data_IF_826096542035
#
_entry.id   IF_826096542035
#
_cell.length_a   1.000
_cell.length_b   1.000
_cell.length_c   1.000
_cell.angle_alpha   90.00
_cell.angle_beta   90.00
_cell.angle_gamma   90.00
#
_symmetry.space_group_name_H-M   'P 1'
#
loop_
_entity.id
_entity.type
_entity.pdbx_description
1 polymer ?
#
# COMPACT_ATOMS: atom_id res chain seq x y z
N UNK A 1 16.21 -9.39 -11.80
CA UNK A 1 15.47 -7.82 -12.37
C UNK A 1 14.94 -6.66 -11.19
N UNK A 2 15.59 -5.48 -11.38
CA UNK A 2 15.09 -4.59 -10.34
C UNK A 2 13.91 -3.77 -11.39
N UNK A 3 12.58 -3.80 -10.27
CA UNK A 3 11.50 -3.22 -10.82
C UNK A 3 11.67 -1.63 -10.34
N UNK A 4 10.60 -0.71 -11.38
CA UNK A 4 10.38 0.86 -10.71
C UNK A 4 9.86 0.86 -10.15
N UNK A 5 9.40 2.21 -9.28
CA UNK A 5 8.31 1.77 -8.22
C UNK A 5 7.77 3.35 -9.00
N UNK A 6 6.09 3.31 -9.03
CA UNK A 6 5.69 4.45 -9.27
C UNK A 6 4.49 4.64 -7.98
N UNK A 7 4.56 5.58 -7.05
CA UNK A 7 3.67 5.72 -6.13
C UNK A 7 2.78 6.80 -6.50
N UNK A 8 1.85 6.67 -7.21
CA UNK A 8 0.33 7.77 -7.54
C UNK A 8 0.34 9.01 -6.40
N UNK A 9 -0.04 9.37 -7.05
CA UNK A 9 -1.09 10.88 -5.65
C UNK A 9 -1.35 10.43 -4.76
N UNK A 10 -2.80 9.67 -5.39
CA UNK A 10 -3.63 9.41 -4.33
C UNK A 10 -3.07 8.57 -3.22
N UNK A 11 -2.21 7.83 -3.51
CA UNK A 11 -1.39 6.99 -2.63
C UNK A 11 -0.91 7.65 -1.57
N UNK A 12 -0.10 8.67 -2.03
CA UNK A 12 1.52 9.56 -1.67
C UNK A 12 0.20 10.20 -0.45
N UNK A 13 -1.07 11.28 -1.14
CA UNK A 13 -2.10 11.70 -0.35
C UNK A 13 -2.39 11.41 1.35
N UNK A 14 -3.05 10.09 0.57
CA UNK A 14 -3.55 9.08 1.22
C UNK A 14 -2.41 8.79 2.89
N UNK A 15 -1.16 8.32 2.29
CA UNK A 15 0.10 7.97 3.21
C UNK A 15 -0.02 9.28 4.37
N UNK A 16 0.06 10.56 3.73
CA UNK A 16 0.50 11.46 4.52
C UNK A 16 -0.70 11.84 5.07
N UNK A 17 -1.99 11.89 4.87
CA UNK A 17 -3.18 12.30 5.81
C UNK A 17 -3.49 11.06 6.98
N UNK A 18 -3.03 9.77 6.55
CA UNK A 18 -3.02 9.25 7.39
C UNK A 18 -2.00 9.17 8.80
N UNK A 19 -0.60 9.59 7.90
CA UNK A 19 0.33 9.69 9.14
C UNK A 19 0.12 10.98 9.87
N UNK A 20 -0.46 12.11 9.35
CA UNK A 20 -0.75 13.51 10.25
C UNK A 20 -2.30 12.78 11.10
N UNK A 21 -3.12 12.05 10.91
CA UNK A 21 -4.29 11.74 12.03
C UNK A 21 -3.35 11.11 12.97
N UNK A 22 -2.42 9.85 12.99
CA UNK A 22 -1.92 9.18 14.03
C UNK A 22 -1.16 9.70 15.06
N UNK A 23 -0.72 10.90 14.23
CA UNK A 23 0.60 12.02 15.03
C UNK A 23 -0.08 13.09 15.99
N UNK A 24 -1.44 13.76 15.03
CA UNK A 24 -1.76 14.73 15.57
C UNK A 24 -3.14 14.83 16.32
N UNK A 25 -3.93 13.74 15.68
CA UNK A 25 -5.37 13.66 16.01
C UNK A 25 -5.39 12.14 17.25
N UNK A 26 -4.35 11.44 17.04
CA UNK A 26 -3.96 10.03 17.69
C UNK A 26 -3.38 10.07 18.56
N UNK A 27 -2.66 11.51 18.43
CA UNK A 27 -1.21 11.41 19.72
C UNK A 27 -0.52 10.15 19.78
N UNK A 28 -0.29 9.36 18.51
CA UNK A 28 0.75 8.18 18.82
C UNK A 28 2.08 8.25 17.24
N UNK A 29 2.72 8.83 17.88
CA UNK A 29 3.84 9.00 16.73
C UNK A 29 4.60 7.51 16.61
N UNK A 30 4.35 6.43 17.65
CA UNK A 30 5.11 5.40 17.93
C UNK A 30 4.70 4.67 16.26
N UNK A 31 2.89 4.57 16.63
CA UNK A 31 2.36 4.04 15.15
C UNK A 31 2.43 4.28 13.94
N UNK A 32 2.87 6.15 13.76
CA UNK A 32 3.38 6.39 12.92
C UNK A 32 4.44 6.42 11.94
N UNK A 33 5.44 5.98 13.15
CA UNK A 33 6.80 5.62 12.78
C UNK A 33 6.70 4.07 11.95
N UNK A 34 5.85 3.70 12.75
CA UNK A 34 5.12 1.69 12.29
C UNK A 34 5.09 2.17 10.87
N UNK A 35 4.09 2.53 10.87
CA UNK A 35 3.98 2.61 9.45
C UNK A 35 4.27 3.05 8.35
N UNK A 36 5.47 4.52 8.66
CA UNK A 36 6.18 4.60 7.41
C UNK A 36 7.39 3.39 7.36
N UNK A 37 8.17 3.15 8.35
CA UNK A 37 8.88 2.25 7.86
C UNK A 37 8.26 0.52 7.94
N UNK A 38 6.99 0.16 8.05
CA UNK A 38 6.64 -1.12 6.59
C UNK A 38 6.44 -0.43 5.32
N UNK A 39 5.48 0.63 5.52
CA UNK A 39 5.84 1.67 4.05
C UNK A 39 7.12 0.95 3.13
N UNK A 40 8.10 1.90 3.59
CA UNK A 40 9.17 1.70 3.55
C UNK A 40 9.59 0.44 3.07
N UNK A 41 9.49 -0.59 4.07
CA UNK A 41 9.94 -2.28 3.96
C UNK A 41 9.17 -2.83 2.63
N UNK A 42 7.75 -2.46 2.86
CA UNK A 42 7.43 -2.94 1.68
C UNK A 42 7.77 -2.39 -0.13
N UNK A 43 7.86 -0.98 -0.13
CA UNK A 43 8.56 -0.80 -1.00
C UNK A 43 10.28 -1.03 -1.46
N UNK A 44 10.82 -1.53 -0.91
CA UNK A 44 11.82 -2.12 -1.10
C UNK A 44 11.87 -3.07 -1.50
N UNK A 45 10.79 -4.17 -1.34
CA UNK A 45 11.07 -5.58 -1.82
C UNK A 45 9.60 -5.84 -3.11
N UNK A 46 9.01 -4.53 -3.22
CA UNK A 46 8.82 -4.53 -4.13
C UNK A 46 9.78 -3.92 -5.74
N UNK A 47 10.47 -3.17 -5.21
CA UNK A 47 11.79 -2.81 -6.21
C UNK A 47 12.51 -3.88 -6.60
N UNK A 48 12.50 -4.79 -5.93
CA UNK A 48 12.92 -6.75 -5.91
C UNK A 48 12.31 -7.21 -6.45
N UNK A 49 10.84 -7.88 -6.02
CA UNK A 49 10.16 -9.30 -6.60
C UNK A 49 8.86 -8.89 -5.85
N UNK A 50 7.69 -7.73 -7.00
CA UNK A 50 6.29 -7.72 -6.43
C UNK A 50 5.75 -8.70 -6.62
N UNK A 51 6.01 -9.79 -6.96
CA UNK A 51 5.39 -11.26 -7.33
C UNK A 51 5.68 -11.77 -5.93
N UNK A 52 6.30 -11.41 -4.98
CA UNK A 52 6.11 -12.34 -3.59
C UNK A 52 5.23 -11.90 -2.75
N UNK A 53 4.74 -11.02 -2.86
CA UNK A 53 2.72 -10.36 -2.64
C UNK A 53 2.02 -11.30 -3.34
N UNK A 54 1.08 -11.59 -2.64
CA UNK A 54 -0.27 -12.36 -3.22
C UNK A 54 -1.46 -11.06 -3.68
N UNK A 55 -1.97 -12.03 -5.16
CA UNK A 55 -3.19 -10.86 -5.56
C UNK A 55 -3.76 -10.72 -4.95
N UNK A 56 -4.37 -9.16 -4.94
CA UNK A 56 -5.95 -8.79 -3.97
C UNK A 56 -6.90 -10.13 -3.35
N UNK A 57 -7.41 -9.91 -2.71
CA UNK A 57 -7.91 -11.05 -1.45
C UNK A 57 -9.99 -10.64 -2.61
N UNK A 58 -9.77 -9.71 -3.18
CA UNK A 58 -11.10 -9.03 -3.98
C UNK A 58 -10.93 -10.00 -4.89
N UNK A 59 -11.66 -10.66 -5.13
CA UNK A 59 -12.10 -11.34 -6.72
C UNK A 59 -12.01 -10.73 -8.03
N UNK A 60 -12.50 -9.20 -7.61
CA UNK A 60 -12.30 -8.73 -8.67
C UNK A 60 -11.24 -7.93 -9.14
N UNK A 61 -10.77 -6.94 -8.28
CA UNK A 61 -9.55 -6.46 -8.14
C UNK A 61 -8.58 -7.65 -8.78
N UNK A 62 -8.03 -9.04 -8.19
CA UNK A 62 -7.37 -9.73 -8.64
C UNK A 62 -7.34 -10.22 -9.99
N UNK A 63 -8.36 -10.32 -10.72
CA UNK A 63 -9.00 -10.70 -11.62
C UNK A 63 -8.04 -9.20 -12.65
N UNK A 64 -8.04 -7.58 -12.42
CA UNK A 64 -7.94 -7.01 -13.15
C UNK A 64 -6.19 -6.81 -12.75
N UNK A 65 -5.65 -7.70 -12.25
CA UNK A 65 -4.48 -7.74 -11.84
C UNK A 65 -3.79 -6.40 -10.61
N UNK A 66 -4.53 -6.58 -9.83
CA UNK A 66 -3.97 -5.98 -8.49
C UNK A 66 -3.82 -6.96 -7.48
N UNK A 67 -2.78 -6.56 -6.89
CA UNK A 67 -2.20 -7.21 -5.71
C UNK A 67 -2.13 -6.35 -4.34
N UNK A 68 -2.00 -6.84 -3.54
CA UNK A 68 -1.83 -6.71 -1.84
C UNK A 68 -0.57 -6.78 -0.92
N UNK A 69 -0.35 -5.69 -0.30
CA UNK A 69 0.78 -6.14 0.69
C UNK A 69 0.11 -5.80 2.20
N UNK A 70 0.19 -6.77 3.36
CA UNK A 70 -0.18 -6.21 4.41
C UNK A 70 0.43 -5.28 5.28
N UNK A 71 0.20 -4.14 5.84
CA UNK A 71 1.02 -3.33 6.71
C UNK A 71 1.03 -4.55 8.39
N UNK A 72 1.54 -5.05 8.82
CA UNK A 72 1.69 -5.25 9.98
C UNK A 72 1.22 -4.56 10.75
N UNK A 73 0.57 -5.83 11.98
CA UNK A 73 -0.02 -5.26 13.53
C UNK A 73 -0.88 -3.69 12.90
N UNK A 74 -1.13 -3.66 11.32
CA UNK A 74 -2.18 -2.71 11.17
C UNK A 74 -3.00 -2.72 10.73
N UNK A 75 -4.70 -2.30 10.41
CA UNK A 75 -5.74 -3.16 9.53
C UNK A 75 -5.29 -2.14 8.23
N UNK A 76 -4.12 -1.91 7.30
CA UNK A 76 -4.00 -1.16 6.59
C UNK A 76 -3.72 -2.08 5.22
N UNK A 77 -3.59 -1.99 4.31
CA UNK A 77 -3.04 -2.76 2.97
C UNK A 77 -2.61 -1.81 1.79
N UNK A 78 -1.94 -2.01 1.09
CA UNK A 78 -0.94 -1.41 -0.02
C UNK A 78 -1.40 -2.25 -1.24
N UNK A 79 -2.50 -1.36 -2.21
CA UNK A 79 -2.75 -1.63 -3.45
C UNK A 79 -1.77 -1.59 -4.06
N UNK A 80 -1.14 -2.28 -5.36
CA UNK A 80 -0.63 -1.81 -6.76
C UNK A 80 -0.86 -2.97 -7.65
N UNK A 81 -0.29 -2.37 -8.96
CA UNK A 81 -0.09 -3.14 -10.36
C UNK A 81 1.04 -3.75 -10.79
N UNK A 82 1.10 -4.33 -11.39
CA UNK A 82 2.42 -4.33 -12.04
C UNK A 82 2.76 -4.51 -13.61
N UNK A 83 3.51 -3.42 -13.91
CA UNK A 83 2.74 -3.49 -16.19
C UNK A 83 4.23 -3.31 -16.25
N UNK A 84 4.62 -4.31 -17.03
CA UNK A 84 5.92 -4.44 -17.69
C UNK A 84 6.95 -4.50 -16.28
N UNK A 85 8.22 -3.18 -16.14
CA UNK A 85 9.12 -3.28 -15.11
C UNK A 85 8.28 -2.29 -14.21
N UNK A 86 7.57 -1.69 -14.23
CA UNK A 86 6.77 -0.62 -13.53
C UNK A 86 5.40 -1.11 -12.28
N UNK A 87 5.99 -1.08 -11.39
CA UNK A 87 5.02 -1.66 -9.99
C UNK A 87 4.24 -0.58 -9.67
N UNK A 88 3.00 0.06 -10.33
CA UNK A 88 2.10 1.40 -9.27
C UNK A 88 1.34 0.69 -8.52
N UNK A 89 1.66 1.79 -7.38
CA UNK A 89 1.28 2.13 -6.25
C UNK A 89 -0.38 3.18 -6.39
N UNK A 90 -1.31 1.92 -6.39
CA UNK A 90 -2.60 2.63 -6.82
C UNK A 90 -3.03 3.06 -5.30
N UNK A 91 -3.06 2.77 -4.04
CA UNK A 91 -3.81 3.30 -2.63
C UNK A 91 -3.01 2.16 -1.55
N UNK A 92 -3.23 2.83 -0.48
CA UNK A 92 -2.82 2.03 0.76
C UNK A 92 -4.57 2.58 1.89
N UNK A 93 -5.31 1.09 1.46
CA UNK A 93 -6.89 1.15 2.72
C UNK A 93 -6.65 0.68 3.90
N UNK A 94 -7.79 0.85 4.62
CA UNK A 94 -8.09 -0.02 5.90
C UNK A 94 -8.50 -1.01 5.17
N UNK A 95 -8.51 -2.18 5.97
CA UNK A 95 -8.76 -3.90 5.34
C UNK A 95 -10.44 -3.61 5.48
N UNK A 96 -10.78 -2.86 6.69
CA UNK A 96 -12.96 -2.91 6.11
C UNK A 96 -13.46 -1.97 5.43
N UNK A 97 -12.66 -1.20 4.83
CA UNK A 97 -13.50 -0.29 3.46
C UNK A 97 -13.54 -0.81 2.37
N UNK A 98 -14.27 -0.14 2.00
CA UNK A 98 -14.60 -0.48 0.35
C UNK A 98 -14.03 0.26 -0.81
N UNK A 99 -12.53 -0.66 -0.68
CA UNK A 99 -11.99 0.27 -1.69
C UNK A 99 -12.56 -0.05 -3.28
N UNK A 100 -13.30 -0.94 -3.68
CA UNK A 100 -13.32 -0.93 -4.85
C UNK A 100 -14.09 0.30 -5.42
N UNK A 101 -14.90 1.53 -4.78
CA UNK A 101 -15.23 2.68 -4.94
C UNK A 101 -14.26 3.08 -5.36
N UNK A 102 -12.86 3.37 -4.99
CA UNK A 102 -11.96 3.96 -4.68
C UNK A 102 -10.87 4.09 -5.80
N UNK A 103 -10.84 2.88 -6.42
CA UNK A 103 -9.96 2.42 -7.22
C UNK A 103 -10.11 2.71 -8.56
#
# INVERSE_FOLDING_TARGET
>A
MVYKLNVTDHADEFLDNLVYHLIYRLKNKEAAKHLLDSVESIYDRLVENPYQFPKSRDMYLAKKGYYEAVIPQMNYIVIFDVRKDIVNIVGIFHQLENYLSKL
#
